data_IF_028615431428
#
_entry.id   IF_028615431428
#
_cell.length_a   1.000
_cell.length_b   1.000
_cell.length_c   1.000
_cell.angle_alpha   90.00
_cell.angle_beta   90.00
_cell.angle_gamma   90.00
#
_symmetry.space_group_name_H-M   'P 1'
#
loop_
_entity.id
_entity.type
_entity.pdbx_description
1 polymer ?
#
# COMPACT_ATOMS: atom_id res chain seq x y z
N UNK A 1 -15.59 6.40 7.92
CA UNK A 1 -15.37 4.90 9.13
C UNK A 1 -16.59 4.37 9.92
N UNK A 2 -17.01 5.84 10.45
CA UNK A 2 -18.34 5.29 11.54
C UNK A 2 -19.67 4.98 11.23
N UNK A 3 -20.14 4.52 9.75
CA UNK A 3 -20.92 3.68 8.97
C UNK A 3 -20.67 2.77 8.72
N UNK A 4 -19.04 1.78 9.33
CA UNK A 4 -19.22 0.62 9.01
C UNK A 4 -20.15 0.14 9.71
N UNK A 5 -19.89 -1.53 9.34
CA UNK A 5 -20.95 -2.80 10.23
C UNK A 5 -20.31 -2.85 11.73
N UNK A 6 -18.82 -2.95 11.33
CA UNK A 6 -17.90 -3.68 12.50
C UNK A 6 -17.32 -1.72 12.55
N UNK A 7 -17.22 -1.20 13.89
CA UNK A 7 -17.02 -0.24 14.09
C UNK A 7 -15.52 -0.03 14.52
N UNK A 8 -14.45 1.03 14.32
CA UNK A 8 -13.40 1.17 14.94
C UNK A 8 -13.40 1.21 16.41
N UNK A 9 -12.40 1.10 17.12
CA UNK A 9 -12.60 1.34 19.01
C UNK A 9 -12.33 2.57 19.18
N UNK A 10 -11.07 2.95 18.02
CA UNK A 10 -10.50 4.22 18.43
C UNK A 10 -10.07 4.26 16.94
N UNK A 11 -9.93 5.86 16.79
CA UNK A 11 -9.82 6.60 15.66
C UNK A 11 -8.27 7.41 16.14
N UNK A 12 -7.13 6.98 15.48
CA UNK A 12 -5.60 7.95 15.61
C UNK A 12 -5.43 8.26 15.01
N UNK A 13 -5.35 9.73 14.57
CA UNK A 13 -4.69 10.92 13.39
C UNK A 13 -3.46 11.14 13.70
N UNK A 14 -2.32 11.15 12.42
CA UNK A 14 -1.08 11.68 12.79
C UNK A 14 -1.00 12.84 11.92
N UNK A 15 -1.61 14.11 12.54
CA UNK A 15 -1.34 15.29 11.69
C UNK A 15 0.09 15.78 11.41
N UNK A 16 0.76 16.36 10.37
CA UNK A 16 1.73 16.63 10.38
C UNK A 16 2.11 18.12 10.00
N UNK A 17 1.47 18.96 10.41
CA UNK A 17 1.37 20.55 10.97
C UNK A 17 0.39 20.97 9.62
N UNK A 18 -0.79 20.78 9.74
CA UNK A 18 -2.20 21.09 8.91
C UNK A 18 -2.40 22.31 9.72
N UNK A 19 -2.73 23.29 8.59
CA UNK A 19 -2.79 25.03 8.67
C UNK A 19 -3.92 25.15 8.47
N UNK A 20 -5.09 24.25 8.74
CA UNK A 20 -6.83 24.61 8.15
C UNK A 20 -7.12 23.83 9.20
N UNK A 21 -8.79 23.69 8.94
CA UNK A 21 -9.38 23.26 10.26
C UNK A 21 -9.37 21.58 10.37
N UNK A 22 -8.39 20.89 9.90
CA UNK A 22 -8.29 19.42 9.92
C UNK A 22 -8.24 18.96 11.56
N UNK A 23 -7.22 19.37 11.99
CA UNK A 23 -7.38 19.21 13.23
C UNK A 23 -8.53 19.32 14.25
N UNK A 24 -9.16 20.66 14.48
CA UNK A 24 -10.36 20.81 15.06
C UNK A 24 -11.39 19.70 14.34
N UNK A 25 -11.58 19.29 13.37
CA UNK A 25 -12.54 18.34 12.74
C UNK A 25 -12.82 17.23 12.74
N UNK A 26 -11.12 16.75 13.17
CA UNK A 26 -11.01 15.53 13.66
C UNK A 26 -11.07 15.20 14.80
N UNK A 27 -11.08 15.97 16.01
CA UNK A 27 -11.27 16.01 17.74
C UNK A 27 -12.91 15.83 17.77
N UNK A 28 -13.68 16.74 16.59
CA UNK A 28 -14.62 17.31 16.96
C UNK A 28 -15.75 15.78 16.55
N UNK A 29 -14.74 14.68 15.72
CA UNK A 29 -15.50 13.61 15.02
C UNK A 29 -15.03 12.45 16.03
N UNK A 30 -14.47 12.76 17.06
CA UNK A 30 -14.26 11.66 17.78
C UNK A 30 -12.73 11.05 17.62
N UNK A 31 -11.96 11.66 16.92
CA UNK A 31 -10.92 11.44 16.82
C UNK A 31 -9.77 11.24 17.61
N UNK A 32 -8.39 10.70 18.17
CA UNK A 32 -7.40 11.44 19.18
C UNK A 32 -6.55 12.23 17.97
N UNK A 33 -6.05 13.26 17.84
CA UNK A 33 -4.75 13.47 16.88
C UNK A 33 -3.77 13.39 17.80
N UNK A 34 -2.51 13.49 16.91
CA UNK A 34 -1.31 13.82 17.31
C UNK A 34 -0.32 14.01 16.49
N UNK A 35 0.09 15.47 16.68
CA UNK A 35 1.12 16.28 15.92
C UNK A 35 2.17 16.11 15.66
N UNK A 36 2.90 16.07 14.63
CA UNK A 36 4.17 16.13 14.36
C UNK A 36 4.17 17.12 13.13
N UNK A 37 5.93 18.16 14.10
CA UNK A 37 6.23 18.28 12.41
C UNK A 37 6.71 17.79 11.40
N UNK A 38 5.59 18.54 10.43
CA UNK A 38 5.88 18.32 9.07
C UNK A 38 7.37 17.66 8.36
N UNK A 39 8.54 18.31 8.85
CA UNK A 39 9.52 17.74 8.75
C UNK A 39 10.29 16.07 9.23
N UNK A 40 9.26 15.89 10.37
CA UNK A 40 9.54 14.77 10.53
C UNK A 40 8.61 13.50 9.79
N UNK A 41 7.88 14.14 8.87
CA UNK A 41 6.53 13.08 8.47
C UNK A 41 7.81 11.83 7.72
N UNK A 42 7.66 10.68 8.21
CA UNK A 42 7.83 9.36 7.59
C UNK A 42 6.71 8.69 7.53
N UNK A 43 6.48 7.83 5.92
CA UNK A 43 5.40 7.04 6.17
C UNK A 43 5.33 5.77 7.42
N UNK A 44 6.35 5.31 7.71
CA UNK A 44 6.77 4.23 8.07
C UNK A 44 6.85 4.64 9.66
N UNK A 45 7.35 5.86 10.16
CA UNK A 45 7.40 6.46 11.52
C UNK A 45 6.14 7.04 12.00
N UNK A 46 5.09 7.21 11.15
CA UNK A 46 3.91 8.03 11.90
C UNK A 46 3.02 7.09 11.80
N UNK A 47 2.90 5.88 11.19
CA UNK A 47 2.18 5.04 11.11
C UNK A 47 2.49 4.01 12.51
N UNK A 48 4.13 3.95 12.96
CA UNK A 48 4.16 3.62 13.96
C UNK A 48 3.98 3.80 15.18
N UNK A 49 3.86 5.69 15.68
CA UNK A 49 4.01 6.13 16.24
C UNK A 49 1.96 6.00 16.43
N UNK A 50 0.80 5.84 15.38
CA UNK A 50 -0.28 5.97 15.74
C UNK A 50 -0.23 3.89 16.18
N UNK A 51 0.31 2.95 15.52
CA UNK A 51 0.34 2.37 16.22
C UNK A 51 0.67 1.61 17.63
N UNK A 52 1.94 2.59 18.22
CA UNK A 52 1.99 2.55 19.46
C UNK A 52 1.44 3.38 20.45
N UNK A 53 0.76 4.35 20.32
CA UNK A 53 -0.44 4.62 20.75
C UNK A 53 -1.65 4.41 20.79
N UNK A 54 -2.12 3.62 20.33
CA UNK A 54 -3.35 2.31 20.09
C UNK A 54 -3.39 1.71 21.33
N UNK A 55 -4.70 1.32 21.20
CA UNK A 55 -4.96 0.72 22.99
C UNK A 55 -5.54 -0.65 22.33
N UNK A 56 -6.57 -0.62 20.95
CA UNK A 56 -6.86 -2.11 19.97
C UNK A 56 -5.89 -3.16 20.02
N UNK A 57 -6.25 -4.48 19.60
CA UNK A 57 -5.66 -5.38 19.28
C UNK A 57 -5.12 -5.84 17.86
N UNK A 58 -6.22 -5.14 17.05
CA UNK A 58 -5.87 -4.90 15.53
C UNK A 58 -6.03 -3.50 15.23
N UNK A 59 -4.55 -3.23 14.63
CA UNK A 59 -4.34 -2.30 13.78
C UNK A 59 -5.16 -2.72 12.83
N UNK A 60 -5.76 -0.61 12.06
CA UNK A 60 -6.12 -0.60 10.54
C UNK A 60 -5.25 0.14 10.32
N UNK A 61 -4.99 0.38 9.08
CA UNK A 61 -4.46 1.74 8.43
C UNK A 61 -4.64 1.85 7.76
N UNK A 62 -5.13 3.34 7.02
CA UNK A 62 -5.67 3.78 5.93
C UNK A 62 -4.77 5.14 5.74
N UNK A 63 -5.08 5.94 4.62
CA UNK A 63 -4.80 6.80 4.15
C UNK A 63 -5.41 7.82 4.50
N UNK A 64 -5.53 9.23 4.32
CA UNK A 64 -6.31 10.21 4.89
C UNK A 64 -7.48 10.20 3.35
N UNK A 65 -6.50 9.96 1.93
CA UNK A 65 -7.66 10.10 0.82
C UNK A 65 -8.02 8.92 0.28
N UNK A 66 -7.68 7.61 1.14
CA UNK A 66 -8.84 6.37 0.67
C UNK A 66 -10.16 6.89 1.33
N UNK A 67 -11.04 6.39 0.08
CA UNK A 67 -12.37 6.21 1.00
C UNK A 67 -13.31 4.82 0.66
N UNK A 68 -13.60 4.69 2.03
CA UNK A 68 -14.24 3.02 1.58
C UNK A 68 -15.92 3.37 0.41
N UNK A 69 -15.54 1.71 -0.19
CA UNK A 69 -17.10 1.90 -1.09
C UNK A 69 -18.02 1.53 -1.06
N UNK A 70 -18.17 0.69 0.59
CA UNK A 70 -19.08 0.20 1.62
C UNK A 70 -19.16 -0.04 2.95
N UNK A 71 -20.11 -0.31 3.43
CA UNK A 71 -20.09 -0.30 5.34
C UNK A 71 -19.37 -1.46 5.37
N UNK A 72 -19.09 -2.49 4.57
CA UNK A 72 -18.11 -3.54 5.09
C UNK A 72 -17.11 -4.26 5.12
N UNK A 73 -16.36 -2.69 4.58
CA UNK A 73 -14.49 -2.45 4.80
C UNK A 73 -14.02 -3.13 5.91
N UNK A 74 -14.21 -2.77 7.06
CA UNK A 74 -13.39 -3.08 8.29
C UNK A 74 -13.89 -4.51 8.57
N UNK A 75 -15.18 -5.23 8.66
CA UNK A 75 -15.51 -6.55 8.92
C UNK A 75 -15.22 -7.31 7.91
N UNK A 76 -14.80 -7.11 6.65
CA UNK A 76 -14.08 -8.00 5.48
C UNK A 76 -12.39 -8.21 5.77
N UNK A 77 -11.97 -6.96 6.14
CA UNK A 77 -10.38 -6.91 6.23
C UNK A 77 -10.26 -7.43 7.26
N UNK A 78 -10.75 -7.81 8.93
CA UNK A 78 -10.71 -8.35 10.30
C UNK A 78 -10.92 -9.78 10.13
N UNK A 79 -11.83 -10.09 9.00
CA UNK A 79 -12.19 -11.40 8.89
C UNK A 79 -11.33 -12.71 8.76
N UNK A 80 -10.08 -12.22 7.32
CA UNK A 80 -9.03 -13.43 7.70
C UNK A 80 -8.07 -13.83 9.06
N UNK A 81 -8.16 -12.93 9.63
CA UNK A 81 -7.17 -12.51 11.03
C UNK A 81 -7.67 -13.65 11.83
N UNK A 82 -8.67 -14.26 11.85
CA UNK A 82 -9.49 -15.36 12.72
C UNK A 82 -8.58 -16.81 13.05
N UNK A 83 -7.57 -16.85 11.93
CA UNK A 83 -6.78 -17.92 11.45
C UNK A 83 -5.68 -17.30 11.93
N UNK A 84 -4.89 -18.14 13.07
CA UNK A 84 -3.64 -18.11 13.21
C UNK A 84 -2.55 -17.51 13.05
N UNK A 85 -2.27 -17.94 11.54
CA UNK A 85 -1.26 -17.80 10.84
C UNK A 85 -1.40 -16.83 9.42
N UNK A 86 -2.69 -16.06 9.48
CA UNK A 86 -2.99 -14.89 9.02
C UNK A 86 -2.70 -13.48 10.14
N UNK A 87 -1.08 -12.88 9.77
CA UNK A 87 -1.18 -11.73 10.54
C UNK A 87 -1.45 -10.55 9.77
N UNK A 88 -1.61 -10.60 8.86
CA UNK A 88 -2.43 -9.05 8.32
C UNK A 88 -2.88 -9.24 6.98
N UNK A 89 -3.83 -8.39 6.80
CA UNK A 89 -4.67 -8.50 5.89
C UNK A 89 -4.64 -7.09 5.25
N UNK A 90 -5.35 -6.95 3.82
CA UNK A 90 -5.21 -5.39 2.62
C UNK A 90 -6.09 -5.23 1.04
N UNK A 91 -7.07 -4.13 1.18
CA UNK A 91 -7.93 -4.00 1.08
C UNK A 91 -7.90 -3.71 -0.87
N UNK A 92 -8.21 -4.12 -1.61
CA UNK A 92 -8.28 -3.62 -3.17
C UNK A 92 -8.57 -2.23 -3.22
N UNK A 93 -7.92 -1.87 -4.20
CA UNK A 93 -8.19 -0.27 -4.39
C UNK A 93 -8.82 -0.12 -5.63
N UNK A 94 -9.76 0.42 -5.47
CA UNK A 94 -10.90 0.77 -7.22
C UNK A 94 -10.28 2.02 -7.47
N UNK A 95 -10.21 2.43 -8.74
CA UNK A 95 -9.88 3.67 -9.67
C UNK A 95 -11.38 4.74 -9.22
N UNK A 96 -10.41 5.74 -8.60
CA UNK A 96 -11.76 7.13 -8.91
C UNK A 96 -12.53 7.28 -10.44
N UNK A 97 -13.23 7.82 -10.07
CA UNK A 97 -13.80 8.22 -11.72
C UNK A 97 -13.26 9.22 -12.22
N UNK A 98 -12.57 9.61 -11.46
CA UNK A 98 -11.54 10.55 -12.70
C UNK A 98 -10.33 10.28 -13.14
N UNK A 99 -10.47 8.46 -13.28
CA UNK A 99 -8.60 7.96 -13.36
C UNK A 99 -8.54 7.58 -14.80
N UNK A 100 -7.50 8.05 -14.81
CA UNK A 100 -7.01 7.69 -16.42
C UNK A 100 -6.52 6.60 -16.59
N UNK A 101 -7.19 6.13 -18.00
CA UNK A 101 -7.04 5.06 -18.62
C UNK A 101 -5.56 4.03 -17.93
N UNK A 102 -4.51 5.04 -17.74
CA UNK A 102 -3.24 4.11 -17.26
C UNK A 102 -3.15 3.57 -15.65
N UNK A 103 -4.01 4.84 -15.20
CA UNK A 103 -4.09 4.59 -13.57
C UNK A 103 -5.07 3.20 -13.24
N UNK A 104 -6.25 3.61 -13.81
CA UNK A 104 -7.58 2.56 -13.78
C UNK A 104 -6.87 1.19 -14.25
N UNK A 105 -5.89 0.92 -15.40
CA UNK A 105 -5.79 -0.36 -15.77
C UNK A 105 -4.39 -0.72 -14.59
N UNK A 106 -3.43 0.23 -13.91
CA UNK A 106 -2.83 -0.13 -12.56
C UNK A 106 -3.14 -0.58 -11.79
N UNK A 107 -4.44 -0.07 -10.90
CA UNK A 107 -4.98 -0.85 -9.69
C UNK A 107 -5.91 -2.23 -10.27
N UNK A 108 -6.59 -1.94 -11.43
CA UNK A 108 -6.66 -3.59 -12.19
C UNK A 108 -5.97 -4.45 -11.91
N UNK A 109 -4.81 -4.06 -12.42
CA UNK A 109 -3.36 -5.12 -12.64
C UNK A 109 -2.82 -5.67 -10.92
N UNK A 110 -2.60 -4.93 -10.01
CA UNK A 110 -2.37 -4.75 -8.71
C UNK A 110 -3.09 -5.65 -8.05
N UNK A 111 -4.25 -5.09 -8.25
CA UNK A 111 -5.40 -5.47 -7.18
C UNK A 111 -6.75 -5.86 -8.03
N UNK A 112 -6.47 -7.12 -8.64
CA UNK A 112 -7.48 -8.34 -9.07
C UNK A 112 -8.18 -8.64 -8.27
N UNK A 113 -9.81 -8.94 -8.52
CA UNK A 113 -10.93 -10.02 -7.87
C UNK A 113 -10.54 -10.86 -7.45
N UNK A 114 -9.64 -11.73 -7.59
CA UNK A 114 -8.65 -12.74 -7.17
C UNK A 114 -8.12 -12.57 -5.45
N UNK A 115 -8.89 -13.23 -4.85
CA UNK A 115 -8.37 -13.43 -3.66
C UNK A 115 -6.95 -14.37 -2.88
N UNK A 116 -6.03 -14.04 -2.50
CA UNK A 116 -4.65 -14.31 -2.35
C UNK A 116 -4.29 -14.61 -0.84
N UNK A 117 -4.03 -15.91 -0.28
CA UNK A 117 -3.21 -15.82 0.71
C UNK A 117 -1.55 -16.16 0.18
N UNK A 118 -0.96 -15.25 0.91
CA UNK A 118 0.74 -15.23 0.56
C UNK A 118 1.32 -16.13 1.76
N UNK A 119 2.09 -16.79 1.57
CA UNK A 119 3.26 -16.68 2.32
C UNK A 119 4.33 -17.70 1.90
N UNK A 120 5.63 -18.05 2.98
CA UNK A 120 7.20 -18.78 2.19
C UNK A 120 6.70 -19.22 1.02
N UNK A 121 5.85 -20.25 0.94
CA UNK A 121 5.52 -21.22 -0.01
C UNK A 121 5.06 -20.17 -1.43
N UNK A 122 4.42 -19.06 -1.12
CA UNK A 122 4.30 -18.52 -2.60
C UNK A 122 5.21 -17.63 -2.97
N UNK A 123 6.56 -17.58 -2.32
CA UNK A 123 7.53 -17.05 -2.95
C UNK A 123 8.50 -17.24 -4.21
N UNK A 124 7.64 -18.41 -4.60
CA UNK A 124 8.37 -19.30 -5.87
C UNK A 124 7.88 -19.09 -6.89
N UNK A 125 6.30 -18.88 -6.59
CA UNK A 125 5.39 -18.77 -7.35
C UNK A 125 5.16 -17.28 -7.58
N UNK A 126 5.22 -16.48 -7.23
CA UNK A 126 4.85 -15.24 -7.25
C UNK A 126 6.19 -14.14 -6.76
N UNK A 127 7.10 -14.35 -6.47
CA UNK A 127 8.22 -13.89 -6.27
C UNK A 127 7.89 -12.31 -5.37
N UNK A 128 8.03 -11.42 -6.14
CA UNK A 128 8.52 -9.77 -4.88
C UNK A 128 6.76 -9.62 -4.53
N UNK A 129 6.09 -10.22 -5.64
CA UNK A 129 4.52 -9.99 -5.16
C UNK A 129 3.91 -10.40 -4.23
N UNK A 130 5.05 -11.56 -4.11
CA UNK A 130 4.64 -12.02 -2.35
C UNK A 130 4.41 -11.65 -1.47
N UNK A 131 5.53 -10.09 -1.48
CA UNK A 131 5.48 -9.02 -0.42
C UNK A 131 4.69 -7.75 -0.63
N UNK A 132 3.73 -7.98 -1.57
CA UNK A 132 3.10 -7.22 -1.86
C UNK A 132 1.92 -6.70 -1.30
N UNK A 133 1.70 -5.62 -0.67
CA UNK A 133 1.04 -5.09 0.74
C UNK A 133 0.94 -3.42 0.77
N UNK A 134 -0.56 -3.30 1.30
CA UNK A 134 -0.92 -1.32 0.71
C UNK A 134 -1.22 -1.43 2.25
N UNK A 135 -0.20 -0.29 2.93
CA UNK A 135 -1.04 0.76 4.07
C UNK A 135 -1.68 2.19 3.52
N UNK A 136 -2.47 1.99 2.37
CA UNK A 136 -3.35 2.41 1.99
C UNK A 136 -4.40 2.52 2.91
N UNK A 137 -5.03 1.27 2.72
CA UNK A 137 -5.94 0.48 3.67
C UNK A 137 -5.65 -1.13 4.20
N UNK A 138 -5.59 -1.35 5.30
CA UNK A 138 -5.20 -2.48 5.67
C UNK A 138 -5.34 -3.02 7.56
N UNK A 139 -5.16 -4.20 7.89
CA UNK A 139 -5.45 -4.39 9.02
C UNK A 139 -3.75 -5.44 9.27
N UNK A 140 -3.81 -5.21 10.75
CA UNK A 140 -2.49 -6.40 10.96
C UNK A 140 -2.79 -6.29 12.71
N UNK A 141 -2.63 -7.78 13.19
CA UNK A 141 -2.67 -7.77 14.52
C UNK A 141 -1.45 -7.61 15.34
N UNK A 142 -1.63 -6.51 16.49
CA UNK A 142 -0.94 -5.43 16.83
C UNK A 142 0.56 -6.22 17.86
N UNK A 143 -0.02 -7.27 17.85
CA UNK A 143 1.12 -7.98 19.26
C UNK A 143 2.24 -8.27 17.62
N UNK A 144 2.06 -8.93 16.84
CA UNK A 144 2.77 -9.48 15.75
C UNK A 144 3.63 -8.02 15.27
N UNK A 145 2.71 -7.21 14.94
CA UNK A 145 3.27 -5.84 14.20
C UNK A 145 4.11 -5.61 15.32
N UNK A 146 4.49 -5.02 16.46
CA UNK A 146 5.36 -5.05 17.57
C UNK A 146 6.33 -6.05 17.51
N UNK A 147 5.82 -7.36 18.09
CA UNK A 147 7.49 -8.39 17.57
C UNK A 147 8.10 -8.60 16.24
N UNK A 148 7.26 -8.70 15.19
CA UNK A 148 8.10 -8.15 13.75
C UNK A 148 8.89 -6.94 13.66
N UNK A 149 8.99 -6.03 14.91
CA UNK A 149 9.75 -4.89 14.47
C UNK A 149 9.26 -3.55 13.90
N UNK A 150 7.99 -3.19 13.56
CA UNK A 150 7.18 -2.38 13.04
C UNK A 150 7.80 -2.27 11.75
N UNK A 151 7.42 -1.28 11.28
CA UNK A 151 7.62 -0.53 10.11
C UNK A 151 9.11 -0.05 9.79
N UNK A 152 10.15 0.01 9.14
CA UNK A 152 11.23 0.65 9.15
C UNK A 152 11.34 1.97 8.14
N UNK A 153 12.24 2.71 9.00
CA UNK A 153 12.39 3.56 8.42
C UNK A 153 13.20 3.96 7.11
N UNK A 154 12.32 4.16 6.42
CA UNK A 154 12.67 4.01 4.54
C UNK A 154 11.94 5.42 3.87
N UNK A 155 12.38 5.64 2.08
CA UNK A 155 11.95 6.81 1.68
C UNK A 155 10.16 6.03 1.19
N UNK A 156 10.44 4.88 0.61
CA UNK A 156 8.92 4.12 0.20
C UNK A 156 9.49 2.67 0.79
N UNK A 157 8.52 1.93 -0.05
CA UNK A 157 7.89 0.48 0.79
C UNK A 157 8.18 -0.38 2.19
N UNK A 158 8.06 0.87 2.89
CA UNK A 158 7.98 0.46 4.23
C UNK A 158 7.06 -0.70 4.69
N UNK A 159 5.63 -0.90 4.01
CA UNK A 159 4.61 -2.24 4.11
C UNK A 159 5.16 -3.76 3.35
N UNK A 160 6.28 -3.24 2.33
CA UNK A 160 6.58 -4.63 1.60
C UNK A 160 7.97 -4.98 2.59
N UNK A 161 8.89 -4.18 2.55
CA UNK A 161 9.74 -4.42 3.97
C UNK A 161 9.37 -5.16 5.32
N UNK A 162 8.51 -5.05 5.96
CA UNK A 162 7.61 -5.11 6.84
C UNK A 162 6.95 -6.50 6.68
N UNK A 163 6.10 -6.68 5.22
CA UNK A 163 6.08 -7.99 4.97
C UNK A 163 6.24 -9.21 4.62
N UNK A 164 7.76 -8.78 4.11
CA UNK A 164 9.05 -9.58 4.03
C UNK A 164 9.30 -10.45 5.46
N UNK A 165 9.42 -9.19 6.75
CA UNK A 165 9.72 -9.50 7.35
C UNK A 165 8.73 -10.64 8.44
N UNK A 166 7.69 -10.16 7.78
CA UNK A 166 6.02 -11.43 8.36
C UNK A 166 6.16 -12.29 7.89
N UNK A 167 6.40 -12.34 6.82
CA UNK A 167 6.57 -14.02 6.22
C UNK A 167 7.77 -14.55 6.23
N UNK A 168 8.62 -14.20 6.71
CA UNK A 168 10.38 -14.60 7.11
C UNK A 168 10.06 -15.22 8.39
N UNK A 169 9.36 -14.56 9.41
CA UNK A 169 8.97 -15.30 10.17
C UNK A 169 7.55 -16.67 10.50
N UNK A 170 7.16 -17.09 9.70
CA UNK A 170 6.32 -17.73 9.46
C UNK A 170 4.98 -17.53 9.16
N UNK A 171 4.27 -15.76 9.25
CA UNK A 171 2.91 -15.66 8.95
C UNK A 171 3.30 -15.72 7.57
N UNK A 172 1.46 -15.33 7.34
CA UNK A 172 0.68 -15.26 5.86
C UNK A 172 0.37 -14.18 6.34
N UNK A 173 0.26 -13.59 4.85
CA UNK A 173 -0.74 -12.10 4.76
C UNK A 173 -1.86 -12.43 3.62
N UNK A 174 -3.26 -11.91 4.03
CA UNK A 174 -4.37 -12.06 2.82
C UNK A 174 -4.55 -10.79 2.04
N UNK A 175 -4.65 -10.81 0.81
CA UNK A 175 -5.43 -10.05 -0.16
C UNK A 175 -7.10 -9.99 -0.06
N UNK A 176 -7.72 -9.19 0.36
CA UNK A 176 -9.20 -9.57 0.37
C UNK A 176 -9.57 -8.55 -0.79
N UNK A 177 -9.94 -8.97 -2.03
CA UNK A 177 -10.64 -8.47 -3.05
C UNK A 177 -12.40 -8.03 -2.31
N UNK A 178 -12.88 -8.24 -1.75
CA UNK A 178 -14.40 -7.43 -1.44
C UNK A 178 -14.23 -6.66 -0.33
N UNK A 179 -12.81 -6.59 0.30
CA UNK A 179 -12.24 -4.99 0.87
C UNK A 179 -12.18 -3.96 0.18
N UNK A 180 -12.69 -3.27 -0.17
CA UNK A 180 -12.60 -1.95 -1.17
C UNK A 180 -12.28 -0.92 -0.69
N UNK A 181 -11.82 0.31 -1.43
CA UNK A 181 -11.36 1.32 -1.24
C UNK A 181 -11.18 2.08 -2.53
N UNK A 182 -11.79 3.55 -2.62
CA UNK A 182 -11.53 3.92 -3.47
C UNK A 182 -10.51 5.00 -3.71
N UNK A 183 -9.36 4.80 -4.23
CA UNK A 183 -7.99 5.62 -3.78
C UNK A 183 -7.43 5.34 -5.26
N UNK A 184 -6.83 6.38 -5.94
CA UNK A 184 -5.86 6.14 -7.13
C UNK A 184 -5.75 7.69 -7.47
N UNK A 185 -4.12 8.34 -7.81
CA UNK A 185 -3.68 9.09 -8.30
C UNK A 185 -2.98 8.95 -9.87
N UNK A 186 -3.45 10.33 -10.56
CA UNK A 186 -2.92 10.81 -11.61
C UNK A 186 -2.30 11.24 -11.63
N UNK A 187 -0.90 10.85 -11.67
CA UNK A 187 0.99 11.55 -11.32
C UNK A 187 0.94 12.15 -12.42
N UNK A 188 1.65 13.12 -12.40
CA UNK A 188 2.62 13.28 -13.61
C UNK A 188 4.08 12.78 -13.70
N UNK A 189 4.18 12.91 -14.60
CA UNK A 189 5.48 11.78 -14.86
C UNK A 189 6.69 12.42 -13.58
N UNK A 190 7.24 13.38 -13.64
CA UNK A 190 8.34 13.88 -12.75
C UNK A 190 7.99 13.20 -11.38
N UNK A 191 6.34 13.18 -10.66
CA UNK A 191 5.95 12.43 -9.08
C UNK A 191 6.46 11.49 -9.55
N UNK A 192 5.82 10.67 -10.77
CA UNK A 192 6.29 9.15 -11.02
C UNK A 192 7.66 9.11 -10.82
N UNK A 193 8.42 9.56 -11.65
CA UNK A 193 10.19 9.68 -11.32
C UNK A 193 10.72 9.73 -10.14
N UNK A 194 9.84 10.60 -9.46
CA UNK A 194 10.27 10.21 -7.80
C UNK A 194 9.87 9.51 -7.09
N UNK A 195 8.96 8.76 -7.13
CA UNK A 195 8.09 7.55 -6.24
C UNK A 195 8.82 6.76 -7.01
N UNK A 196 9.10 6.34 -7.83
CA UNK A 196 10.18 5.11 -8.37
C UNK A 196 11.72 5.51 -8.34
N UNK A 197 12.11 6.77 -7.88
CA UNK A 197 13.78 6.48 -7.11
C UNK A 197 13.66 6.17 -6.22
N UNK A 198 12.63 7.06 -4.98
CA UNK A 198 12.25 6.42 -3.64
C UNK A 198 12.19 4.74 -3.54
N UNK A 199 11.25 3.71 -4.22
CA UNK A 199 11.31 2.85 -4.59
C UNK A 199 13.16 2.08 -4.98
N UNK A 200 13.75 2.34 -5.59
CA UNK A 200 15.14 1.87 -5.94
C UNK A 200 15.83 2.45 -4.97
N UNK A 201 15.65 3.60 -4.22
CA UNK A 201 16.97 3.76 -3.22
C UNK A 201 16.35 2.88 -1.72
N UNK A 202 15.06 2.48 -1.44
CA UNK A 202 14.56 1.53 -0.59
C UNK A 202 15.08 0.17 -0.98
N UNK A 203 15.15 -0.34 -2.12
CA UNK A 203 15.82 -1.29 -2.51
C UNK A 203 17.30 -1.73 -2.40
N UNK A 204 18.23 -0.79 -2.76
CA UNK A 204 19.55 -0.44 -2.61
C UNK A 204 19.93 -0.81 -0.96
N UNK A 205 18.55 -0.07 -0.27
CA UNK A 205 19.41 -0.23 1.06
C UNK A 205 18.59 -1.70 2.10
N UNK A 206 17.97 -2.40 1.30
CA UNK A 206 17.40 -3.56 1.54
C UNK A 206 17.35 -4.58 0.59
N UNK A 207 18.68 -4.65 0.14
CA UNK A 207 18.87 -5.97 -1.44
C UNK A 207 18.26 -7.46 -0.93
N UNK A 208 18.39 -7.31 0.46
CA UNK A 208 17.86 -8.82 1.08
C UNK A 208 16.79 -9.30 0.66
N UNK A 209 15.94 -8.66 0.29
CA UNK A 209 14.48 -9.15 -0.16
C UNK A 209 14.40 -9.35 -1.32
N UNK A 210 15.23 -8.83 -2.61
CA UNK A 210 15.56 -8.91 -3.94
C UNK A 210 16.48 -10.24 -3.79
N UNK A 211 16.99 -10.82 -3.09
CA UNK A 211 17.87 -12.00 -3.05
C UNK A 211 17.00 -13.30 -3.13
N UNK A 212 15.55 -12.68 -2.21
CA UNK A 212 14.86 -13.95 -1.60
C UNK A 212 13.87 -14.49 -2.56
N UNK A 213 13.89 -13.31 -3.93
CA UNK A 213 12.93 -13.42 -5.32
C UNK A 213 14.00 -13.79 -6.62
N UNK A 214 13.21 -14.51 -7.34
CA UNK A 214 14.07 -14.35 -8.99
C UNK A 214 13.74 -13.31 -9.67
N UNK A 215 14.51 -12.73 -10.28
CA UNK A 215 14.62 -11.90 -11.01
C UNK A 215 13.43 -12.23 -12.02
N UNK A 216 11.88 -11.15 -11.89
CA UNK A 216 10.92 -11.36 -12.78
C UNK A 216 10.74 -9.65 -13.69
N UNK A 217 10.35 -10.48 -14.63
CA UNK A 217 10.15 -9.25 -15.59
C UNK A 217 8.90 -8.60 -15.60
N UNK A 218 8.46 -8.56 -14.28
CA UNK A 218 7.20 -7.93 -14.14
C UNK A 218 6.69 -6.50 -14.32
N UNK A 219 7.55 -5.59 -14.49
CA UNK A 219 7.79 -4.11 -15.30
C UNK A 219 7.18 -4.39 -16.69
N UNK A 220 7.57 -5.21 -17.81
CA UNK A 220 7.61 -5.37 -18.97
C UNK A 220 6.03 -6.37 -18.77
N UNK A 221 5.44 -7.25 -18.36
CA UNK A 221 4.36 -7.60 -18.27
C UNK A 221 2.97 -6.74 -17.77
N UNK A 222 3.54 -6.10 -17.38
CA UNK A 222 2.81 -4.60 -16.30
C UNK A 222 2.94 -3.80 -17.98
N UNK A 223 4.17 -3.51 -18.70
CA UNK A 223 3.56 -2.83 -20.15
C UNK A 223 3.11 -3.58 -20.90
N UNK A 224 3.11 -4.60 -20.78
CA UNK A 224 2.53 -5.57 -22.27
C UNK A 224 0.96 -5.38 -21.88
N UNK A 225 0.56 -6.16 -20.66
CA UNK A 225 -0.75 -5.86 -20.55
C UNK A 225 -1.78 -4.27 -20.58
N UNK A 226 -0.55 -3.44 -20.16
CA UNK A 226 -1.24 -2.19 -20.17
C UNK A 226 -1.80 -1.76 -21.53
N UNK A 227 -0.73 -1.96 -22.79
CA UNK A 227 -0.50 -1.69 -23.83
C UNK A 227 -2.38 -2.26 -24.78
N UNK A 228 -2.28 -3.98 -24.06
CA UNK A 228 -3.28 -4.67 -24.33
C UNK A 228 -4.51 -4.21 -24.09
N UNK A 229 -4.51 -3.47 -22.98
CA UNK A 229 -5.35 -2.62 -22.07
C UNK A 229 -6.21 -1.28 -22.65
N UNK A 230 -5.48 -0.96 -23.16
CA UNK A 230 -5.23 0.80 -23.72
C UNK A 230 -6.18 0.47 -25.39
N UNK A 231 -5.75 -0.67 -26.36
CA UNK A 231 -6.20 -1.22 -26.88
C UNK A 231 -7.72 -1.41 -27.00
N UNK A 232 -7.74 -2.66 -26.26
CA UNK A 232 -9.30 -3.34 -26.20
C UNK A 232 -10.18 -2.07 -25.61
N UNK A 233 -9.60 -0.95 -25.25
CA UNK A 233 -10.61 0.00 -24.62
C UNK A 233 -10.68 1.34 -25.41
N UNK A 234 -9.95 1.17 -26.49
CA UNK A 234 -10.11 2.33 -28.02
C UNK A 234 -9.39 3.07 -27.41
N UNK A 235 -8.29 3.35 -26.15
CA UNK A 235 -7.58 4.29 -25.64
C UNK A 235 -6.37 4.37 -26.39
N UNK A 236 -6.34 4.67 -27.73
CA UNK A 236 -4.95 4.45 -28.28
C UNK A 236 -4.33 5.70 -28.47
N UNK A 237 -4.74 6.53 -27.98
CA UNK A 237 -4.33 8.39 -27.69
C UNK A 237 -3.52 8.10 -26.78
N UNK A 238 -3.08 7.03 -25.63
CA UNK A 238 -2.61 6.87 -24.31
C UNK A 238 -1.08 6.30 -24.48
N UNK A 239 -1.69 5.39 -25.73
CA UNK A 239 -0.12 4.27 -26.46
C UNK A 239 1.15 5.28 -25.95
N UNK A 240 1.42 6.40 -26.29
CA UNK A 240 2.86 6.83 -26.64
C UNK A 240 2.81 7.79 -25.03
N UNK A 241 2.18 7.85 -24.40
CA UNK A 241 2.02 8.03 -23.18
C UNK A 241 2.55 7.48 -21.67
N UNK A 242 1.46 5.88 -22.08
CA UNK A 242 2.35 4.33 -20.96
C UNK A 242 3.59 4.10 -21.38
N UNK A 243 4.23 4.29 -22.68
CA UNK A 243 5.64 4.07 -23.28
C UNK A 243 6.19 5.23 -22.65
N UNK A 244 6.17 6.19 -22.23
CA UNK A 244 6.69 6.98 -21.36
C UNK A 244 6.85 7.12 -19.89
N UNK A 245 5.52 6.81 -19.61
CA UNK A 245 5.24 6.70 -18.06
C UNK A 245 6.31 5.06 -17.98
N UNK A 246 6.48 5.14 -18.53
CA UNK A 246 7.22 2.96 -18.17
C UNK A 246 8.64 3.64 -18.31
N UNK A 247 9.35 4.01 -19.24
CA UNK A 247 10.74 4.36 -19.30
C UNK A 247 10.91 5.12 -17.95
N UNK A 248 9.93 6.54 -17.38
CA UNK A 248 10.56 7.26 -16.51
C UNK A 248 10.41 6.73 -14.99
N UNK A 249 9.45 5.51 -14.91
CA UNK A 249 9.23 4.96 -14.02
C UNK A 249 10.41 4.12 -14.11
N UNK A 250 11.53 3.53 -15.11
CA UNK A 250 12.06 2.41 -15.01
C UNK A 250 14.07 3.52 -14.88
N UNK A 251 14.28 4.54 -15.63
CA UNK A 251 14.99 5.19 -15.40
C UNK A 251 14.68 6.32 -13.51
N UNK A 252 14.01 6.16 -13.54
CA UNK A 252 13.55 6.98 -11.79
C UNK A 252 13.87 5.59 -10.65
N UNK A 253 13.99 4.36 -11.14
CA UNK A 253 13.76 3.25 -10.39
C UNK A 253 15.76 2.66 -10.04
N UNK A 254 15.99 3.30 -11.40
CA UNK A 254 17.28 2.52 -11.62
C UNK A 254 18.30 3.61 -11.36
N UNK A 255 17.85 4.95 -11.61
CA UNK A 255 18.78 5.90 -10.54
C UNK A 255 18.92 5.34 -9.06
N UNK A 256 17.62 5.53 -8.54
CA UNK A 256 17.77 5.52 -6.93
C UNK A 256 18.49 4.37 -6.66
N UNK A 257 18.56 3.10 -7.26
CA UNK A 257 19.05 1.88 -7.43
C UNK A 257 20.55 2.19 -7.34
N UNK A 258 21.33 2.76 -8.14
CA UNK A 258 22.37 2.94 -8.29
C UNK A 258 23.07 4.40 -7.34
N UNK A 259 22.86 5.53 -7.51
CA UNK A 259 23.16 6.86 -6.64
C UNK A 259 21.87 7.63 -5.22
N UNK A 260 20.55 6.74 -5.38
CA UNK A 260 20.26 6.80 -3.73
C UNK A 260 20.58 6.37 -2.26
#
# INVERSE_FOLDING_TARGET
>A
LFNQTLLPYEIIIIDSSSKDNTVQIAEKMGARVLEIPRKHFNHGETRNMGAFNSKGEILMFMTQDAIPADNYLIEKLVSPLDSDNIAASYARHLPNENATPIERFARLFNYPQKECIKGKDSIQALGIKTFFFSNVCSVIKKNIFINVGAFPRVKANEDMIFTAKLILNGFKIAYVPDAKVIHSHNYLLLKQFIRYYNIGSSFKNNKWILSLTKLQEEGIKFLKEELAFLKENHKYYWIPYAIIDAIIRYLGYRLGFIIG
#
